data_IF_376520809417
#
_entry.id   IF_376520809417
#
_cell.length_a   1.000
_cell.length_b   1.000
_cell.length_c   1.000
_cell.angle_alpha   90.00
_cell.angle_beta   90.00
_cell.angle_gamma   90.00
#
_symmetry.space_group_name_H-M   'P 1'
#
loop_
_entity.id
_entity.type
_entity.pdbx_description
1 polymer ?
#
# COMPACT_ATOMS: atom_id res chain seq x y z
N UNK A 1 -29.35 42.97 -5.91
CA UNK A 1 -28.90 41.97 -5.85
C UNK A 1 -27.78 41.37 -6.45
N UNK A 2 -26.51 41.94 -6.17
CA UNK A 2 -25.53 41.06 -7.08
C UNK A 2 -25.34 39.58 -6.72
N UNK A 3 -25.48 38.55 -7.72
CA UNK A 3 -25.08 37.64 -7.93
C UNK A 3 -23.86 37.18 -7.44
N UNK A 4 -23.19 36.40 -6.45
CA UNK A 4 -21.98 36.57 -6.35
C UNK A 4 -21.11 35.87 -7.35
N UNK A 5 -19.55 36.13 -7.52
CA UNK A 5 -19.04 35.41 -8.47
C UNK A 5 -18.37 34.18 -8.43
N UNK A 6 -18.58 33.11 -9.41
CA UNK A 6 -18.44 31.77 -8.82
C UNK A 6 -16.69 31.49 -8.49
N UNK A 7 -16.43 30.92 -7.28
CA UNK A 7 -15.53 30.23 -6.94
C UNK A 7 -15.07 29.11 -7.66
N UNK A 8 -14.29 29.17 -8.12
CA UNK A 8 -13.51 27.80 -8.93
C UNK A 8 -12.23 27.50 -8.02
N UNK A 9 -12.30 25.93 -7.30
CA UNK A 9 -11.98 25.24 -6.22
C UNK A 9 -11.32 24.07 -7.15
N UNK A 10 -9.54 24.17 -6.91
CA UNK A 10 -8.83 23.21 -7.33
C UNK A 10 -7.90 22.88 -6.35
N UNK A 11 -8.21 21.01 -6.55
CA UNK A 11 -7.24 20.55 -5.80
C UNK A 11 -5.81 21.29 -6.47
N UNK A 12 -4.44 21.19 -5.16
CA UNK A 12 -2.93 21.34 -5.19
C UNK A 12 -1.96 20.37 -4.58
N UNK A 13 -1.08 19.76 -5.68
CA UNK A 13 -0.30 18.91 -4.79
C UNK A 13 -1.24 17.47 -4.10
N UNK A 14 -1.84 17.11 -4.81
CA UNK A 14 -2.89 16.03 -3.92
C UNK A 14 -2.42 14.40 -4.51
N UNK A 15 -1.89 13.83 -3.70
CA UNK A 15 -1.28 12.73 -4.36
C UNK A 15 -2.23 11.53 -4.08
N UNK A 16 -2.43 10.78 -5.23
CA UNK A 16 -3.33 9.60 -5.70
C UNK A 16 -3.49 8.55 -4.57
N UNK A 17 -4.09 7.91 -4.10
CA UNK A 17 -4.34 6.90 -3.02
C UNK A 17 -5.66 5.95 -3.96
N UNK A 18 -5.42 5.42 -4.92
CA UNK A 18 -6.12 3.93 -4.76
C UNK A 18 -6.54 2.40 -4.17
N UNK A 19 -7.37 2.51 -4.22
CA UNK A 19 -7.57 1.04 -3.84
C UNK A 19 -9.09 -0.19 -4.56
N UNK A 20 -8.11 -0.87 -4.88
CA UNK A 20 -9.56 -2.35 -4.96
C UNK A 20 -9.38 -3.44 -4.21
N UNK A 21 -10.12 -4.68 -4.60
CA UNK A 21 -10.48 -5.70 -4.01
C UNK A 21 -10.04 -6.87 -4.66
N UNK A 22 -9.77 -7.90 -4.25
CA UNK A 22 -9.61 -9.12 -5.42
C UNK A 22 -11.06 -9.84 -5.52
N UNK A 23 -11.55 -9.76 -6.80
CA UNK A 23 -13.10 -10.38 -6.90
C UNK A 23 -13.12 -11.61 -6.32
N UNK A 24 -12.23 -12.45 -5.93
CA UNK A 24 -12.79 -13.88 -4.80
C UNK A 24 -11.79 -14.03 -4.15
N UNK A 25 -11.28 -13.37 -2.99
CA UNK A 25 -10.24 -13.53 -2.57
C UNK A 25 -10.24 -14.44 -1.34
N UNK A 26 -11.12 -15.19 -1.05
CA UNK A 26 -11.37 -16.41 0.07
C UNK A 26 -10.43 -17.39 -0.20
N UNK A 27 -10.26 -18.25 -0.90
CA UNK A 27 -9.70 -19.19 -1.99
C UNK A 27 -8.24 -18.87 -2.27
N UNK A 28 -8.14 -17.52 -2.98
CA UNK A 28 -6.68 -17.11 -2.88
C UNK A 28 -5.86 -16.79 -1.83
N UNK A 29 -6.67 -16.26 -0.38
CA UNK A 29 -5.72 -15.80 0.81
C UNK A 29 -5.71 -16.91 1.26
N UNK A 30 -6.39 -18.03 1.26
CA UNK A 30 -6.08 -18.85 1.70
C UNK A 30 -4.51 -20.14 1.63
N UNK A 31 -4.71 -19.93 0.57
CA UNK A 31 -3.62 -20.58 -0.25
C UNK A 31 -2.56 -19.84 -0.20
N UNK A 32 -2.29 -18.25 -0.10
CA UNK A 32 -1.12 -17.42 -0.05
C UNK A 32 -0.90 -17.80 1.86
N UNK A 33 -1.79 -17.28 2.45
CA UNK A 33 -1.40 -17.47 3.99
C UNK A 33 -1.06 -19.12 4.01
N UNK A 34 -1.07 -20.21 3.55
CA UNK A 34 -0.80 -21.69 3.78
C UNK A 34 0.45 -21.35 3.29
N UNK A 35 1.20 -20.84 2.26
CA UNK A 35 2.06 -20.96 1.24
C UNK A 35 3.56 -20.13 1.86
N UNK A 36 3.00 -18.91 2.36
CA UNK A 36 3.24 -17.67 2.94
C UNK A 36 4.42 -18.33 4.68
N UNK A 37 3.30 -18.73 5.34
CA UNK A 37 3.47 -19.15 6.58
C UNK A 37 4.84 -19.88 6.53
N UNK A 38 4.07 -21.51 5.64
CA UNK A 38 5.21 -22.57 5.49
C UNK A 38 6.85 -22.37 4.85
N UNK A 39 7.00 -20.46 3.80
CA UNK A 39 8.14 -20.12 3.81
C UNK A 39 8.56 -19.30 4.32
N UNK A 40 8.18 -18.87 5.74
CA UNK A 40 8.74 -18.43 6.31
C UNK A 40 9.75 -18.69 7.53
N UNK A 41 10.88 -18.19 7.24
CA UNK A 41 12.58 -19.25 7.84
C UNK A 41 13.72 -18.57 7.39
N UNK A 42 14.71 -18.80 7.96
CA UNK A 42 16.02 -18.60 7.15
C UNK A 42 16.37 -18.76 5.60
N UNK A 43 16.67 -17.90 4.33
CA UNK A 43 16.83 -17.96 3.63
C UNK A 43 15.91 -17.53 2.89
N UNK A 44 14.84 -17.08 3.46
CA UNK A 44 13.70 -16.57 3.10
C UNK A 44 13.62 -15.03 3.42
N UNK A 45 14.60 -14.54 4.00
CA UNK A 45 14.80 -12.84 4.39
C UNK A 45 15.84 -12.41 3.27
N UNK A 46 15.41 -10.81 3.37
CA UNK A 46 16.67 -9.67 2.03
C UNK A 46 18.28 -10.40 2.55
N UNK A 47 19.05 -10.76 1.32
CA UNK A 47 20.05 -11.01 1.75
C UNK A 47 20.93 -9.53 2.11
N UNK A 48 20.33 -8.05 2.59
CA UNK A 48 21.04 -7.15 2.93
C UNK A 48 19.88 -6.54 3.89
N UNK A 49 20.28 -5.83 4.89
CA UNK A 49 19.67 -4.72 6.20
C UNK A 49 18.74 -4.09 5.38
N UNK A 50 17.67 -4.12 5.42
CA UNK A 50 16.42 -3.12 5.11
C UNK A 50 16.30 -1.87 5.95
N UNK A 51 16.85 -0.53 5.67
CA UNK A 51 17.19 0.07 6.20
C UNK A 51 15.71 0.88 7.27
N UNK A 52 14.32 0.44 6.85
CA UNK A 52 13.54 0.36 7.53
C UNK A 52 13.19 -0.38 8.93
N UNK A 53 13.11 0.35 9.90
CA UNK A 53 13.03 0.03 11.42
C UNK A 53 11.43 -0.93 11.44
N UNK A 54 11.84 -2.13 11.65
CA UNK A 54 10.56 -3.04 11.93
C UNK A 54 10.56 -3.80 13.00
N UNK A 55 9.84 -4.32 13.62
CA UNK A 55 9.48 -4.92 14.96
C UNK A 55 8.72 -6.03 15.05
N UNK A 56 9.07 -7.25 15.28
CA UNK A 56 8.20 -8.80 15.31
C UNK A 56 7.66 -8.67 13.87
N UNK A 57 8.27 -8.42 12.94
CA UNK A 57 7.81 -8.56 11.24
C UNK A 57 9.17 -9.14 10.71
N UNK A 58 8.31 -10.63 10.28
CA UNK A 58 8.81 -11.50 9.07
C UNK A 58 8.92 -9.85 8.26
N UNK A 59 9.53 -10.34 6.94
CA UNK A 59 10.06 -9.96 5.68
C UNK A 59 10.87 -10.49 5.04
N UNK A 60 10.23 -10.84 3.90
CA UNK A 60 10.99 -11.86 2.86
C UNK A 60 11.67 -10.96 1.87
N UNK A 61 12.44 -11.62 1.34
CA UNK A 61 12.91 -11.70 0.00
C UNK A 61 12.06 -10.80 -1.31
N UNK A 62 12.70 -9.71 -1.71
CA UNK A 62 12.44 -9.30 -2.83
C UNK A 62 11.07 -9.94 -4.41
N UNK A 63 11.61 -11.17 -4.46
CA UNK A 63 11.29 -11.97 -5.06
C UNK A 63 10.05 -12.95 -5.37
N UNK A 64 9.17 -12.39 -4.35
CA UNK A 64 8.00 -13.32 -4.27
C UNK A 64 7.02 -13.39 -6.16
N UNK A 65 7.12 -12.26 -6.79
CA UNK A 65 6.43 -12.69 -7.93
C UNK A 65 7.18 -13.41 -8.77
N UNK A 66 8.31 -13.87 -8.56
CA UNK A 66 8.74 -14.77 -9.56
C UNK A 66 8.68 -15.92 -9.20
N UNK A 67 7.82 -16.86 -7.76
CA UNK A 67 7.49 -18.06 -7.84
C UNK A 67 6.79 -18.40 -8.03
N UNK A 68 6.57 -19.96 -8.78
CA UNK A 68 5.75 -20.06 -9.68
C UNK A 68 4.14 -20.82 -9.20
N UNK A 69 4.51 -20.62 -7.91
CA UNK A 69 2.93 -21.41 -7.20
C UNK A 69 1.67 -20.82 -8.05
N UNK A 70 0.83 -20.91 -8.16
CA UNK A 70 -0.64 -20.19 -8.58
C UNK A 70 -1.33 -19.51 -8.04
N UNK A 71 -1.27 -19.50 -6.61
CA UNK A 71 -1.40 -18.38 -5.67
C UNK A 71 -0.69 -17.20 -5.98
N UNK A 72 0.54 -17.26 -6.50
CA UNK A 72 1.43 -16.30 -6.26
C UNK A 72 0.87 -16.02 -8.28
N UNK A 73 0.96 -16.28 -8.39
CA UNK A 73 0.64 -16.16 -10.23
C UNK A 73 -0.90 -15.19 -10.70
N UNK A 74 -1.66 -15.56 -9.76
CA UNK A 74 -3.09 -15.09 -9.45
C UNK A 74 -3.12 -13.60 -9.11
N UNK A 75 -1.90 -13.72 -7.72
CA UNK A 75 -2.11 -12.45 -7.34
C UNK A 75 -1.14 -11.62 -8.23
N UNK A 76 -0.20 -11.89 -8.55
CA UNK A 76 0.71 -11.32 -9.42
C UNK A 76 -0.17 -10.66 -10.37
N UNK A 77 -0.72 -11.13 -11.42
CA UNK A 77 -1.82 -10.94 -12.61
C UNK A 77 -2.84 -9.81 -11.72
N UNK A 78 -3.29 -10.20 -10.70
CA UNK A 78 -4.69 -9.25 -10.00
C UNK A 78 -3.70 -7.60 -9.43
N UNK A 79 -2.65 -7.43 -8.84
CA UNK A 79 -1.46 -6.60 -8.72
C UNK A 79 -1.14 -6.16 -10.05
N UNK A 80 -0.64 -6.74 -10.80
CA UNK A 80 0.49 -5.80 -11.78
C UNK A 80 -1.11 -5.30 -12.73
N UNK A 81 -2.09 -5.92 -12.97
CA UNK A 81 -2.72 -5.47 -13.86
C UNK A 81 -3.43 -4.25 -13.33
N UNK A 82 -3.62 -3.94 -11.82
CA UNK A 82 -4.65 -2.99 -11.09
C UNK A 82 -3.43 -1.87 -11.38
N UNK A 83 -2.69 -2.08 -10.82
CA UNK A 83 -1.10 -1.02 -11.42
C UNK A 83 -1.12 -0.17 -12.26
N UNK A 84 -0.74 -1.02 -13.71
CA UNK A 84 -1.13 -0.75 -14.88
C UNK A 84 -2.39 0.26 -15.36
N UNK A 85 -3.79 -0.54 -14.97
CA UNK A 85 -4.64 0.53 -15.00
C UNK A 85 -4.75 1.84 -14.50
N UNK A 86 -4.52 1.60 -13.55
CA UNK A 86 -4.15 2.88 -12.22
C UNK A 86 -3.43 4.14 -12.94
N UNK A 87 -1.71 3.27 -13.62
CA UNK A 87 -0.72 4.45 -14.33
C UNK A 87 -1.61 4.49 -15.81
N UNK A 88 -2.07 3.86 -17.04
CA UNK A 88 -2.83 4.15 -17.58
C UNK A 88 -3.59 5.48 -17.53
N UNK A 89 -4.54 5.47 -16.52
CA UNK A 89 -5.67 6.53 -16.49
C UNK A 89 -5.15 7.77 -15.82
N UNK A 90 -4.10 7.53 -15.10
CA UNK A 90 -3.60 8.80 -14.44
C UNK A 90 -2.73 9.80 -15.36
N UNK A 91 -2.06 8.98 -16.31
CA UNK A 91 -1.42 9.51 -17.40
C UNK A 91 -2.24 9.55 -18.57
N UNK A 92 -2.92 9.21 -18.85
CA UNK A 92 -3.61 9.23 -19.81
C UNK A 92 -3.21 8.64 -21.24
N UNK A 93 -2.89 7.33 -21.11
CA UNK A 93 -1.72 6.76 -21.97
C UNK A 93 -3.07 5.45 -22.35
N UNK A 94 -2.48 5.79 -23.53
CA UNK A 94 -3.44 4.55 -24.75
C UNK A 94 -3.01 3.36 -24.58
N UNK A 95 -3.53 2.03 -25.02
CA UNK A 95 -3.43 0.44 -24.81
C UNK A 95 -1.95 0.30 -25.33
N UNK A 96 -1.76 1.25 -27.04
CA UNK A 96 -1.02 1.18 -27.19
C UNK A 96 0.32 2.02 -26.74
N UNK A 97 0.62 2.54 -26.10
CA UNK A 97 1.68 3.27 -25.02
C UNK A 97 1.85 2.61 -24.23
N UNK A 98 0.55 1.81 -23.46
CA UNK A 98 1.21 1.04 -22.57
C UNK A 98 2.05 -0.42 -22.82
N UNK A 99 1.17 -0.71 -23.93
CA UNK A 99 2.15 -2.51 -24.49
C UNK A 99 3.86 -2.09 -24.65
N UNK A 100 3.97 -0.50 -25.21
CA UNK A 100 5.19 -0.21 -25.35
C UNK A 100 5.77 -0.27 -23.91
N UNK A 101 5.55 -0.48 -22.95
CA UNK A 101 5.94 -0.30 -21.49
C UNK A 101 6.45 -1.81 -21.04
N UNK A 102 7.68 -1.78 -20.05
CA UNK A 102 7.91 -3.16 -19.42
C UNK A 102 7.29 -2.16 -18.13
N UNK A 103 6.57 -3.19 -17.23
CA UNK A 103 6.82 -2.92 -15.75
C UNK A 103 8.19 -4.32 -15.30
N UNK A 104 8.64 -3.15 -14.56
CA UNK A 104 9.17 -4.25 -12.89
C UNK A 104 8.98 -3.83 -11.97
N UNK A 105 9.29 -4.85 -11.03
CA UNK A 105 8.26 -4.70 -9.43
C UNK A 105 9.65 -5.60 -8.68
N UNK A 106 9.62 -5.16 -7.85
CA UNK A 106 10.13 -5.76 -6.64
C UNK A 106 9.24 -6.41 -5.45
N UNK A 107 8.87 -7.13 -4.71
CA UNK A 107 7.67 -8.10 -4.40
C UNK A 107 7.97 -8.76 -3.26
N UNK A 108 7.76 -7.97 -2.09
CA UNK A 108 7.86 -9.19 -0.77
C UNK A 108 6.53 -9.31 0.08
N UNK A 109 6.81 -10.15 1.36
CA UNK A 109 5.56 -10.04 2.03
C UNK A 109 6.48 -9.96 3.65
N UNK A 110 4.84 -10.12 4.46
CA UNK A 110 4.85 -9.46 6.11
C UNK A 110 4.29 -10.27 6.90
N UNK A 111 4.97 -11.28 7.40
CA UNK A 111 4.20 -11.79 8.69
C UNK A 111 4.30 -10.69 9.98
N UNK A 112 3.50 -10.09 10.49
CA UNK A 112 3.59 -9.31 11.36
C UNK A 112 2.57 -10.23 12.84
N UNK A 113 3.28 -9.98 14.20
CA UNK A 113 3.02 -10.36 14.75
C UNK A 113 2.68 -10.06 16.44
N UNK A 114 2.06 -9.87 17.11
CA UNK A 114 1.28 -9.11 18.11
C UNK A 114 2.28 -7.88 18.88
N UNK A 115 2.34 -6.81 19.00
CA UNK A 115 2.99 -6.12 18.75
C UNK A 115 4.04 -5.29 17.68
N UNK A 116 3.53 -6.22 16.44
CA UNK A 116 4.34 -6.00 15.42
C UNK A 116 4.47 -4.72 14.72
N UNK A 117 5.13 -3.75 14.07
CA UNK A 117 4.77 -2.94 13.32
C UNK A 117 6.22 -2.35 12.54
N UNK A 118 6.14 -1.52 11.17
CA UNK A 118 7.15 -1.06 10.44
C UNK A 118 6.84 0.95 10.75
N UNK A 119 7.94 1.47 11.18
CA UNK A 119 8.48 2.84 11.20
C UNK A 119 7.86 3.56 10.12
N UNK A 120 7.64 4.94 10.24
CA UNK A 120 7.67 5.88 8.60
C UNK A 120 8.47 5.43 7.63
N UNK A 121 8.32 5.54 6.64
CA UNK A 121 9.25 5.54 5.36
C UNK A 121 8.37 5.57 4.57
N UNK A 122 9.46 5.72 3.06
CA UNK A 122 8.70 5.17 1.98
C UNK A 122 9.90 4.87 0.86
N UNK A 123 9.84 4.43 -0.35
CA UNK A 123 10.29 3.77 -1.31
C UNK A 123 10.88 4.20 -2.44
N UNK A 124 12.04 5.01 -1.98
CA UNK A 124 12.74 5.74 -3.14
C UNK A 124 13.18 5.18 -3.91
N UNK A 125 13.51 5.54 -5.55
CA UNK A 125 13.94 5.09 -6.28
C UNK A 125 12.34 3.78 -7.40
N UNK A 126 11.46 4.25 -6.87
CA UNK A 126 10.10 3.44 -7.04
C UNK A 126 9.28 4.87 -7.37
N UNK A 127 8.52 4.15 -8.71
CA UNK A 127 7.41 4.98 -8.97
C UNK A 127 5.84 4.71 -8.38
N UNK A 128 5.84 3.72 -7.95
CA UNK A 128 4.58 3.36 -7.67
C UNK A 128 4.78 2.05 -6.31
N UNK A 129 4.15 2.25 -5.22
CA UNK A 129 3.91 0.79 -4.25
C UNK A 129 2.68 0.75 -4.15
N UNK A 130 2.23 -0.39 -3.79
CA UNK A 130 1.00 -1.07 -3.38
C UNK A 130 1.77 -2.19 -1.79
N UNK A 131 0.15 -2.38 -1.15
CA UNK A 131 0.08 -3.02 -0.40
C UNK A 131 -1.01 -4.15 -0.63
N UNK A 132 -1.14 -5.54 -0.38
CA UNK A 132 -2.34 -6.17 -0.78
C UNK A 132 -2.34 -7.19 0.68
N UNK A 133 -3.15 -7.17 1.23
CA UNK A 133 -3.93 -7.44 2.22
C UNK A 133 -4.30 -9.11 2.10
N UNK A 134 -3.59 -10.17 2.49
CA UNK A 134 -3.68 -11.58 2.17
C UNK A 134 -4.56 -11.87 3.91
N UNK A 135 -4.23 -11.25 5.03
CA UNK A 135 -5.27 -11.82 6.33
C UNK A 135 -4.62 -10.58 7.25
N UNK A 136 -5.68 -10.22 7.35
CA UNK A 136 -5.42 -8.59 8.25
C UNK A 136 -5.07 -9.24 9.92
N UNK A 137 -5.38 -10.45 9.65
CA UNK A 137 -5.49 -11.05 11.22
C UNK A 137 -6.33 -11.56 11.90
N UNK A 138 -6.49 -10.86 13.64
CA UNK A 138 -7.74 -11.10 14.19
C UNK A 138 -8.01 -10.09 14.76
N UNK A 139 -9.39 -9.50 15.22
CA UNK A 139 -9.96 -8.15 16.22
C UNK A 139 -9.70 -8.26 17.27
N UNK A 140 -8.34 -8.83 17.92
CA UNK A 140 -8.32 -8.42 19.32
C UNK A 140 -7.50 -7.03 18.93
N UNK A 141 -8.08 -6.36 20.03
CA UNK A 141 -7.55 -4.81 20.21
C UNK A 141 -8.66 -4.14 19.13
N UNK A 142 -9.35 -4.64 18.74
CA UNK A 142 -10.40 -4.18 17.58
C UNK A 142 -10.52 -2.62 17.94
N UNK A 143 -11.06 -2.28 19.25
CA UNK A 143 -11.52 -0.86 19.85
C UNK A 143 -10.23 0.10 19.47
N UNK A 144 -8.87 -0.45 19.50
CA UNK A 144 -7.99 0.56 19.37
C UNK A 144 -8.21 0.56 17.85
N UNK A 145 -8.19 2.41 17.35
CA UNK A 145 -8.10 2.55 16.09
C UNK A 145 -7.63 2.47 15.03
N UNK A 146 -6.13 2.27 16.16
CA UNK A 146 -4.55 2.39 15.52
C UNK A 146 -4.33 0.67 15.29
N UNK A 147 -4.91 -0.25 15.73
CA UNK A 147 -4.00 -1.37 15.21
C UNK A 147 -3.96 -2.07 14.68
N UNK A 148 -2.81 -2.26 13.96
CA UNK A 148 -2.21 -2.70 12.69
C UNK A 148 -2.83 -1.88 11.77
N UNK A 149 -2.99 -0.40 11.15
CA UNK A 149 -3.36 0.39 10.62
C UNK A 149 -1.93 0.35 9.80
N UNK A 150 -2.32 0.50 8.34
CA UNK A 150 -1.78 1.62 7.20
C UNK A 150 -1.58 2.98 7.55
N UNK A 151 -1.44 3.53 7.64
CA UNK A 151 -0.91 4.78 7.65
C UNK A 151 0.20 5.85 6.98
N UNK A 152 -0.94 7.09 5.89
CA UNK A 152 -0.01 7.22 5.34
C UNK A 152 0.10 8.98 5.56
N UNK A 153 1.16 9.57 5.93
CA UNK A 153 1.81 10.86 6.81
C UNK A 153 1.33 11.85 5.71
N UNK A 154 0.89 13.01 6.00
CA UNK A 154 1.22 13.99 5.31
C UNK A 154 2.06 14.89 4.81
N UNK A 155 2.32 14.69 3.51
CA UNK A 155 3.43 14.85 2.70
C UNK A 155 3.72 17.02 3.00
N UNK A 156 2.36 17.15 3.18
CA UNK A 156 2.59 18.81 3.61
C UNK A 156 2.83 19.17 5.24
N UNK A 157 4.51 19.02 5.68
CA UNK A 157 4.71 18.95 7.28
C UNK A 157 3.70 20.43 7.91
N UNK A 158 3.89 21.45 7.22
CA UNK A 158 3.34 22.96 7.81
C UNK A 158 2.05 22.99 7.45
N UNK A 159 1.26 21.66 7.44
CA UNK A 159 -0.48 21.91 6.39
C UNK A 159 -1.06 22.38 8.02
N UNK A 160 -0.68 21.35 8.78
CA UNK A 160 -1.44 21.39 10.45
C UNK A 160 -1.08 22.18 11.18
N UNK A 161 0.01 23.14 10.84
CA UNK A 161 0.80 24.13 12.02
C UNK A 161 0.21 25.40 12.69
N UNK A 162 -0.90 25.54 12.00
CA UNK A 162 -2.30 26.67 12.50
C UNK A 162 -3.00 26.02 12.19
N UNK A 163 -4.23 25.64 13.15
CA UNK A 163 -5.82 25.47 13.20
C UNK A 163 -6.64 26.30 13.75
N UNK A 164 -7.47 26.59 12.29
CA UNK A 164 -9.00 27.57 13.46
C UNK A 164 -10.00 26.98 12.79
N UNK A 165 -11.22 27.47 13.20
CA UNK A 165 -12.46 27.57 12.44
C UNK A 165 -12.42 27.47 10.64
N UNK A 166 -11.35 28.15 10.21
CA UNK A 166 -11.48 28.19 8.91
C UNK A 166 -10.49 27.39 7.98
N UNK A 167 -10.12 26.20 8.73
CA UNK A 167 -9.46 25.15 8.09
C UNK A 167 -9.19 24.07 9.02
N UNK A 168 -9.93 23.77 10.10
CA UNK A 168 -9.88 22.77 11.20
C UNK A 168 -10.42 21.57 10.29
N UNK A 169 -11.64 21.86 9.43
CA UNK A 169 -12.72 21.02 9.10
C UNK A 169 -12.61 20.70 7.61
N UNK A 170 -11.79 21.13 6.64
CA UNK A 170 -11.38 20.87 5.32
C UNK A 170 -11.91 19.57 4.83
N UNK A 171 -12.58 19.09 4.00
CA UNK A 171 -13.06 17.43 3.73
C UNK A 171 -11.79 17.40 1.96
N UNK A 172 -11.85 15.96 2.07
CA UNK A 172 -10.80 15.37 1.05
C UNK A 172 -11.00 16.18 -0.50
N UNK A 173 -10.02 15.99 -1.14
CA UNK A 173 -8.97 16.19 -0.43
C UNK A 173 -7.55 17.56 -0.21
N UNK A 174 -8.45 18.22 0.71
CA UNK A 174 -7.71 19.09 0.96
C UNK A 174 -7.47 19.55 2.27
N UNK A 175 -8.36 18.51 3.16
CA UNK A 175 -8.09 18.07 4.66
C UNK A 175 -6.46 17.80 5.12
N UNK A 176 -6.22 17.86 6.76
CA UNK A 176 -4.73 17.93 7.20
C UNK A 176 -5.12 16.97 7.83
N UNK A 177 -3.56 16.33 8.12
CA UNK A 177 -3.52 15.02 9.16
C UNK A 177 -3.12 13.63 7.60
N UNK A 178 -2.92 12.28 8.72
CA UNK A 178 -2.59 11.27 8.26
C UNK A 178 -4.26 10.62 7.49
N UNK A 179 -3.88 9.41 7.10
CA UNK A 179 -4.98 8.62 6.01
C UNK A 179 -4.79 7.82 6.45
N UNK A 180 -5.53 6.59 6.92
CA UNK A 180 -5.52 5.54 7.86
C UNK A 180 -6.30 4.58 7.15
N UNK A 181 -5.85 3.22 6.67
CA UNK A 181 -6.37 2.07 6.14
C UNK A 181 -6.05 0.92 6.81
N UNK A 182 -7.46 0.16 7.61
CA UNK A 182 -7.91 -0.83 8.41
C UNK A 182 -7.97 -1.69 7.26
N UNK A 183 -6.90 -2.51 6.32
CA UNK A 183 -7.14 -3.45 6.11
C UNK A 183 -7.70 -4.31 6.04
N UNK A 184 -8.39 -4.76 4.26
CA UNK A 184 -9.27 -6.16 5.00
C UNK A 184 -8.51 -6.84 3.79
N UNK A 185 -9.12 -8.43 4.38
CA UNK A 185 -8.56 -9.47 3.18
C UNK A 185 -9.00 -9.39 1.99
N UNK A 186 -7.74 -9.80 0.76
CA UNK A 186 -8.12 -9.31 -0.53
C UNK A 186 -8.19 -7.81 -1.22
N UNK A 187 -8.48 -6.82 -0.16
CA UNK A 187 -7.59 -5.26 -0.25
C UNK A 187 -6.97 -5.08 -0.89
N UNK A 188 -6.43 -4.45 -1.89
CA UNK A 188 -4.89 -3.98 -2.46
C UNK A 188 -5.03 -1.89 -2.46
N UNK A 189 -3.86 -1.48 -1.94
CA UNK A 189 -4.03 -0.16 -1.67
C UNK A 189 -2.78 0.02 -2.65
N UNK A 190 -2.74 1.04 -3.85
CA UNK A 190 -1.58 1.65 -4.74
C UNK A 190 -1.63 2.99 -4.22
N UNK A 191 0.01 3.23 -4.64
CA UNK A 191 0.27 5.12 -3.74
C UNK A 191 1.37 5.14 -4.38
N UNK A 192 1.86 6.47 -4.90
CA UNK A 192 3.12 6.81 -5.39
C UNK A 192 4.09 6.56 -4.35
N UNK A 193 5.21 6.44 -4.71
CA UNK A 193 5.94 5.61 -3.77
C UNK A 193 7.06 6.27 -2.52
N UNK A 194 6.76 7.68 -3.32
CA UNK A 194 7.37 8.94 -2.33
C UNK A 194 6.60 8.91 -1.21
N UNK A 195 5.11 8.99 -1.20
CA UNK A 195 4.46 8.98 0.17
C UNK A 195 5.01 8.24 1.34
N UNK A 196 5.00 9.14 2.52
CA UNK A 196 5.58 8.39 3.77
C UNK A 196 4.52 7.61 4.33
N UNK A 197 4.70 6.74 5.18
CA UNK A 197 3.78 5.70 5.67
C UNK A 197 4.10 4.73 6.38
N UNK A 198 3.37 4.50 7.40
CA UNK A 198 3.43 3.23 8.58
C UNK A 198 2.61 2.35 8.63
N UNK A 199 3.11 1.54 9.44
CA UNK A 199 2.38 0.23 10.10
C UNK A 199 2.28 0.33 11.43
N UNK A 200 1.03 0.66 12.23
CA UNK A 200 0.87 0.97 13.31
C UNK A 200 1.30 -0.15 14.30
N UNK A 201 1.37 -0.59 15.71
CA UNK A 201 1.40 -1.56 16.34
C UNK A 201 0.38 -2.60 16.06
N UNK A 202 0.37 -3.91 15.37
CA UNK A 202 -0.58 -4.63 15.72
C UNK A 202 -0.72 -5.53 16.84
N UNK A 203 -2.07 -5.57 17.19
CA UNK A 203 -2.49 -6.04 18.20
C UNK A 203 -2.74 -7.61 19.10
N UNK A 204 -3.59 -7.75 17.22
CA UNK A 204 -4.15 -9.10 17.33
C UNK A 204 -3.23 -10.42 17.85
N UNK A 205 -3.34 -11.90 17.90
CA UNK A 205 -2.69 -12.80 18.48
C UNK A 205 -2.27 -13.50 17.19
N UNK A 206 -3.18 -13.32 16.24
CA UNK A 206 -3.00 -13.80 14.80
C UNK A 206 -1.86 -13.36 14.17
N UNK A 207 -1.61 -14.00 12.99
CA UNK A 207 -0.29 -13.42 12.25
C UNK A 207 -1.57 -12.85 11.25
N UNK A 208 -1.10 -11.55 10.89
CA UNK A 208 -1.37 -10.44 10.03
C UNK A 208 -0.26 -10.92 8.51
N UNK A 209 -1.00 -11.01 7.60
CA UNK A 209 -0.24 -11.31 6.27
C UNK A 209 -0.21 -10.27 5.19
N UNK A 210 0.49 -9.67 4.94
CA UNK A 210 0.07 -8.58 3.85
C UNK A 210 1.48 -8.70 2.18
N UNK A 211 1.00 -7.97 1.52
CA UNK A 211 2.24 -8.76 0.29
C UNK A 211 2.48 -7.11 -0.05
N UNK A 212 3.25 -6.41 -0.14
CA UNK A 212 3.85 -5.26 -0.49
C UNK A 212 4.97 -5.17 -1.55
N UNK A 213 4.51 -4.59 -2.65
CA UNK A 213 5.16 -4.32 -3.78
C UNK A 213 6.02 -3.08 -4.38
N UNK A 214 6.70 -2.76 -5.04
CA UNK A 214 6.98 -1.20 -5.60
C UNK A 214 7.77 -1.80 -6.98
N UNK A 215 7.09 -0.44 -7.93
CA UNK A 215 7.12 -0.78 -9.46
C UNK A 215 7.58 0.52 -9.77
N UNK A 216 8.25 0.00 -11.25
CA UNK A 216 9.12 0.89 -12.46
C UNK A 216 8.24 0.46 -13.79
N UNK A 217 8.69 1.91 -14.23
CA UNK A 217 8.12 1.40 -15.80
C UNK A 217 9.26 2.20 -16.75
N UNK A 218 9.76 1.38 -17.91
CA UNK A 218 10.06 1.35 -18.52
C UNK A 218 9.87 1.17 -20.26
N UNK A 219 10.53 2.61 -21.38
CA UNK A 219 9.63 2.33 -22.35
C UNK A 219 10.59 0.81 -22.68
N UNK A 220 9.87 -0.03 -24.04
CA UNK A 220 10.73 -1.35 -24.49
C UNK A 220 11.34 -0.41 -25.49
N UNK A 221 12.96 -1.17 -25.61
CA UNK A 221 13.98 -0.92 -26.75
C UNK A 221 13.38 -1.26 -27.92
#
# INVERSE_FOLDING_TARGET
MNQPLPLNVNPAFAAPLAETRHPRPDALNQALRQLLLEREGPGAEPEHEVPTLKHRVFESDFRLFTWQAPCIQELRQFVIGSVVRLVSQLNGYSKEQMAGMEVLNHTWYHITRTGGYASGHNHPMASWSSVYCVDPGDDEGADNPDNGVLRFLDSRPAASMFLDPGNMHLERPYNHGSINYRLQAGQLVIFPSHLVHEVAPYLGQRERITVASNFWFRARA
#
